data_IF_846229934916
#
_entry.id   IF_846229934916
#
_cell.length_a   1.000
_cell.length_b   1.000
_cell.length_c   1.000
_cell.angle_alpha   90.00
_cell.angle_beta   90.00
_cell.angle_gamma   90.00
#
_symmetry.space_group_name_H-M   'P 1'
#
loop_
_entity.id
_entity.type
_entity.pdbx_description
1 polymer ?
#
# COMPACT_ATOMS: atom_id res chain seq x y z
N UNK A 1 -8.16 3.98 8.47
CA UNK A 1 -7.06 4.15 9.48
C UNK A 1 -7.25 3.78 10.84
N UNK A 2 -8.17 4.95 11.36
CA UNK A 2 -8.68 4.72 12.19
C UNK A 2 -9.56 3.72 13.07
N UNK A 3 -10.72 3.57 12.27
CA UNK A 3 -11.34 2.14 11.75
C UNK A 3 -10.85 1.20 12.00
N UNK A 4 -9.58 0.74 11.83
CA UNK A 4 -8.52 -0.28 11.88
C UNK A 4 -8.10 -0.44 13.36
N UNK A 5 -7.29 0.98 13.71
CA UNK A 5 -6.86 0.60 15.10
C UNK A 5 -8.09 0.58 16.31
N UNK A 6 -9.13 0.88 16.10
CA UNK A 6 -10.57 0.69 16.94
C UNK A 6 -11.15 -0.80 16.54
N UNK A 7 -10.31 -1.67 15.78
CA UNK A 7 -11.25 -3.08 15.36
C UNK A 7 -10.65 -3.93 16.36
N UNK A 8 -11.53 -4.73 17.02
CA UNK A 8 -11.36 -5.99 18.25
C UNK A 8 -10.47 -7.05 17.53
N UNK A 9 -9.57 -7.51 17.78
CA UNK A 9 -8.36 -8.44 18.06
C UNK A 9 -9.21 -9.77 17.90
N UNK A 10 -9.15 -10.44 16.49
CA UNK A 10 -9.49 -11.87 16.65
C UNK A 10 -8.97 -13.10 17.26
N UNK A 11 -8.15 -12.93 17.64
CA UNK A 11 -7.37 -13.83 18.35
C UNK A 11 -6.10 -15.28 17.13
N UNK A 12 -6.44 -14.23 16.30
CA UNK A 12 -5.93 -15.47 15.19
C UNK A 12 -3.74 -14.63 14.95
N UNK A 13 -3.00 -15.40 14.60
CA UNK A 13 -2.00 -15.13 14.47
C UNK A 13 -1.63 -14.50 13.40
N UNK A 14 -0.33 -13.43 13.18
CA UNK A 14 -0.38 -12.13 12.47
C UNK A 14 0.26 -13.22 11.11
N UNK A 15 -0.23 -12.74 9.83
CA UNK A 15 0.68 -13.46 8.59
C UNK A 15 1.88 -12.16 7.97
N UNK A 16 2.92 -13.12 7.65
CA UNK A 16 4.01 -12.06 7.13
C UNK A 16 3.75 -10.84 6.25
N UNK A 17 4.06 -9.92 6.53
CA UNK A 17 3.97 -8.65 5.35
C UNK A 17 3.67 -9.43 3.38
N UNK A 18 4.82 -10.22 3.46
CA UNK A 18 4.73 -10.94 2.08
C UNK A 18 3.51 -11.69 1.54
N UNK A 19 3.28 -12.25 2.37
CA UNK A 19 2.44 -13.13 2.30
C UNK A 19 0.64 -12.48 1.94
N UNK A 20 0.51 -11.40 3.01
CA UNK A 20 -0.53 -10.35 2.67
C UNK A 20 -0.75 -10.03 0.82
N UNK A 21 0.51 -9.75 0.49
CA UNK A 21 0.80 -9.08 -0.77
C UNK A 21 -0.14 -10.34 -1.57
N UNK A 22 0.66 -11.82 -1.55
CA UNK A 22 0.97 -12.51 -2.00
C UNK A 22 -0.70 -13.38 -2.57
N UNK A 23 -1.45 -13.02 -1.21
CA UNK A 23 -2.67 -13.73 -1.35
C UNK A 23 -3.47 -12.78 -1.79
N UNK A 24 -3.63 -11.46 -2.02
CA UNK A 24 -4.39 -10.23 -2.51
C UNK A 24 -5.19 -10.76 -3.69
N UNK A 25 -6.54 -10.56 -3.36
CA UNK A 25 -8.15 -10.98 -4.56
C UNK A 25 -7.49 -10.43 -5.83
N UNK A 26 -7.03 -8.75 -5.51
CA UNK A 26 -7.05 -7.79 -7.06
C UNK A 26 -5.70 -8.15 -7.80
N UNK A 27 -4.51 -9.21 -7.79
CA UNK A 27 -3.99 -9.48 -8.61
C UNK A 27 -3.89 -9.98 -9.20
N UNK A 28 -2.84 -9.82 -10.00
CA UNK A 28 -3.42 -10.19 -12.04
C UNK A 28 -4.85 -10.39 -12.09
N UNK A 29 -5.72 -10.11 -11.55
CA UNK A 29 -6.72 -9.44 -12.28
C UNK A 29 -6.87 -8.54 -13.08
N UNK A 30 -7.62 -8.92 -14.12
CA UNK A 30 -8.52 -8.04 -14.88
C UNK A 30 -8.86 -6.29 -14.29
N UNK A 31 -8.50 -5.15 -15.06
CA UNK A 31 -8.78 -4.14 -14.46
C UNK A 31 -10.34 -3.79 -14.29
N UNK A 32 -11.06 -4.54 -15.12
CA UNK A 32 -13.14 -4.80 -14.73
C UNK A 32 -13.40 -5.41 -14.15
N UNK A 33 -12.32 -6.93 -13.55
CA UNK A 33 -13.17 -7.68 -12.35
C UNK A 33 -13.69 -7.64 -11.50
N UNK A 34 -14.60 -7.98 -10.66
CA UNK A 34 -15.56 -7.22 -9.69
C UNK A 34 -14.44 -6.23 -8.45
N UNK A 35 -13.59 -7.33 -8.12
CA UNK A 35 -12.52 -6.25 -7.24
C UNK A 35 -11.93 -5.09 -7.55
N UNK A 36 -11.91 -5.11 -8.66
CA UNK A 36 -11.09 -3.37 -9.32
C UNK A 36 -12.30 -2.42 -9.26
N UNK A 37 -13.04 -3.01 -9.53
CA UNK A 37 -14.40 -1.89 -10.14
C UNK A 37 -15.07 -1.86 -8.74
N UNK A 38 -15.16 -2.82 -7.75
CA UNK A 38 -15.63 -2.06 -6.53
C UNK A 38 -14.75 -1.12 -5.72
N UNK A 39 -13.04 -1.04 -6.01
CA UNK A 39 -12.21 -0.20 -5.26
C UNK A 39 -12.17 0.65 -6.36
N UNK A 40 -12.96 0.87 -7.43
CA UNK A 40 -13.15 2.57 -8.27
C UNK A 40 -14.28 3.05 -8.03
N UNK A 41 -15.40 2.12 -7.70
CA UNK A 41 -16.66 3.17 -7.24
C UNK A 41 -16.44 3.76 -6.00
N UNK A 42 -15.94 2.82 -4.43
CA UNK A 42 -15.28 3.04 -3.30
C UNK A 42 -14.56 4.55 -3.87
N UNK A 43 -13.84 5.07 -4.80
CA UNK A 43 -12.56 5.55 -4.97
C UNK A 43 -14.07 7.34 -4.94
N UNK A 44 -14.78 6.80 -5.91
CA UNK A 44 -15.20 7.58 -6.78
C UNK A 44 -16.58 8.33 -5.57
N UNK A 45 -16.95 7.49 -4.82
CA UNK A 45 -18.04 7.81 -3.69
C UNK A 45 -17.09 8.52 -2.42
N UNK A 46 -15.61 8.37 -2.65
CA UNK A 46 -15.37 9.05 -1.30
C UNK A 46 -15.09 10.22 -1.92
N UNK A 47 -14.90 10.55 -3.00
CA UNK A 47 -14.71 11.57 -3.98
C UNK A 47 -15.38 12.44 -4.23
N UNK A 48 -16.36 12.58 -3.98
CA UNK A 48 -18.62 12.99 -3.99
C UNK A 48 -18.30 14.74 -3.66
N UNK A 49 -17.67 14.50 -2.32
CA UNK A 49 -17.56 16.21 -2.06
C UNK A 49 -16.46 17.06 -2.49
N UNK A 50 -15.71 16.45 -3.05
CA UNK A 50 -14.95 16.90 -3.83
C UNK A 50 -13.05 17.31 -3.46
N UNK A 51 -12.78 17.53 -4.36
CA UNK A 51 -11.01 17.69 -3.38
C UNK A 51 -10.53 18.44 -1.99
N UNK A 52 -11.39 19.48 -2.23
CA UNK A 52 -11.37 20.06 -0.95
C UNK A 52 -11.69 19.65 0.69
N UNK A 53 -12.88 19.15 -0.13
CA UNK A 53 -13.58 17.97 1.50
C UNK A 53 -12.34 16.69 1.50
N UNK A 54 -11.91 16.04 0.44
CA UNK A 54 -11.26 14.94 0.50
C UNK A 54 -9.80 15.95 1.61
N UNK A 55 -9.10 16.83 0.95
CA UNK A 55 -8.12 17.39 1.74
C UNK A 55 -8.06 17.75 2.96
N UNK A 56 -9.11 18.34 3.67
CA UNK A 56 -9.87 18.62 5.13
C UNK A 56 -9.83 16.95 6.19
N UNK A 57 -10.71 16.21 5.15
CA UNK A 57 -10.63 14.92 5.89
C UNK A 57 -8.93 14.28 5.89
N UNK A 58 -8.82 14.39 5.14
CA UNK A 58 -6.52 13.60 5.36
C UNK A 58 -6.53 14.39 6.20
N UNK A 59 -6.18 15.68 6.71
CA UNK A 59 -5.45 16.70 7.13
C UNK A 59 -6.02 16.27 8.60
N UNK A 60 -7.45 16.15 8.74
CA UNK A 60 -8.23 15.69 10.23
C UNK A 60 -7.28 14.55 10.35
N UNK A 61 -7.63 13.14 9.66
CA UNK A 61 -7.13 11.82 9.88
C UNK A 61 -5.66 11.93 10.11
N UNK A 62 -4.54 12.66 9.49
CA UNK A 62 -3.12 12.68 9.95
C UNK A 62 -2.55 13.58 11.13
N UNK A 63 -3.60 14.61 11.27
CA UNK A 63 -3.80 15.23 13.06
C UNK A 63 -3.72 14.06 14.25
N UNK A 64 -5.11 13.05 13.63
CA UNK A 64 -5.50 12.11 14.95
C UNK A 64 -4.24 10.86 14.64
N UNK A 65 -4.10 10.73 13.78
CA UNK A 65 -2.84 9.86 13.46
C UNK A 65 -1.26 10.03 14.21
N UNK A 66 -1.11 10.71 13.98
CA UNK A 66 0.10 11.96 14.60
C UNK A 66 0.39 11.58 16.38
N UNK A 67 -0.97 11.73 17.12
CA UNK A 67 -1.02 11.73 18.50
C UNK A 67 -1.18 10.38 18.55
N UNK A 68 -1.74 9.48 17.86
CA UNK A 68 -1.98 7.91 18.39
C UNK A 68 -1.07 7.22 18.20
N UNK A 69 -0.28 6.65 16.90
CA UNK A 69 0.31 5.77 16.30
C UNK A 69 1.57 5.37 17.65
N UNK A 70 1.94 6.64 17.97
CA UNK A 70 3.13 6.70 18.61
C UNK A 70 2.45 5.95 20.24
N UNK A 71 1.67 6.26 20.83
CA UNK A 71 0.74 5.42 21.85
C UNK A 71 0.26 4.37 21.77
N UNK A 72 0.33 3.63 20.64
CA UNK A 72 0.06 1.95 20.42
C UNK A 72 1.29 1.22 20.76
N UNK A 73 0.86 -0.08 21.65
CA UNK A 73 2.04 -1.22 21.85
C UNK A 73 3.10 -1.31 20.36
N UNK A 74 4.29 -1.71 20.51
CA UNK A 74 5.02 -2.30 19.76
C UNK A 74 4.94 -3.63 19.00
N UNK A 75 3.69 -4.64 19.65
CA UNK A 75 3.08 -5.72 19.57
C UNK A 75 1.67 -5.47 18.91
N UNK A 76 1.40 -4.41 18.60
CA UNK A 76 0.04 -3.97 18.19
C UNK A 76 -0.22 -4.96 17.06
N UNK A 77 -1.35 -5.51 17.27
CA UNK A 77 -1.57 -6.43 15.82
C UNK A 77 -3.20 -5.73 15.73
N UNK A 78 -3.58 -6.01 13.74
CA UNK A 78 -4.33 -5.29 13.55
C UNK A 78 -5.04 -5.62 12.48
N UNK A 79 -6.25 -5.95 12.33
CA UNK A 79 -7.05 -6.61 11.31
C UNK A 79 -6.91 -5.51 10.15
N UNK A 80 -6.69 -6.94 8.97
CA UNK A 80 -6.93 -5.94 7.75
C UNK A 80 -7.80 -5.56 6.78
N UNK A 81 -8.82 -4.18 6.63
CA UNK A 81 -10.04 -4.21 6.19
C UNK A 81 -10.00 -4.92 5.13
N UNK A 82 -8.93 -5.06 4.51
CA UNK A 82 -9.87 -6.00 2.68
C UNK A 82 -9.30 -7.59 2.86
N UNK A 83 -8.79 -7.82 3.85
CA UNK A 83 -8.31 -9.76 4.24
C UNK A 83 -9.20 -10.19 5.53
N UNK A 84 -9.35 -11.57 5.33
CA UNK A 84 -9.37 -12.42 6.63
C UNK A 84 -8.49 -12.59 7.83
N UNK A 85 -7.40 -11.53 7.46
CA UNK A 85 -6.41 -12.04 8.37
C UNK A 85 -5.63 -10.82 9.34
N UNK A 86 -5.02 -11.00 10.13
CA UNK A 86 -4.33 -10.22 11.09
C UNK A 86 -2.75 -10.01 10.67
N UNK A 87 -2.23 -8.53 10.65
CA UNK A 87 -0.91 -7.68 10.39
C UNK A 87 -0.57 -7.87 11.90
N UNK A 88 0.98 -7.34 12.33
CA UNK A 88 1.62 -6.55 12.88
C UNK A 88 0.87 -5.06 12.79
N UNK A 89 0.90 -3.87 13.51
CA UNK A 89 0.68 -2.42 12.96
C UNK A 89 2.01 -1.83 12.25
N UNK A 90 3.10 -2.67 12.63
CA UNK A 90 4.05 -2.33 11.81
C UNK A 90 4.29 -2.84 10.39
N UNK A 91 3.99 -4.09 9.70
CA UNK A 91 3.49 -4.87 8.66
C UNK A 91 2.51 -3.89 7.72
N UNK A 92 0.97 -3.37 8.69
CA UNK A 92 0.04 -2.74 8.27
C UNK A 92 0.23 -1.32 8.01
N UNK A 93 1.18 -0.70 8.67
CA UNK A 93 1.85 0.76 8.15
C UNK A 93 2.49 0.77 6.81
N UNK A 94 3.48 -0.33 6.83
CA UNK A 94 4.34 -0.86 5.76
C UNK A 94 3.37 -0.69 4.39
N UNK A 95 2.48 -1.28 4.71
CA UNK A 95 1.08 -1.32 3.08
C UNK A 95 0.78 0.19 2.86
N UNK A 96 0.00 0.88 4.18
CA UNK A 96 0.16 2.24 3.72
C UNK A 96 1.53 2.87 3.43
N UNK A 97 2.44 2.89 3.21
CA UNK A 97 3.75 3.44 2.62
C UNK A 97 3.64 3.30 1.16
N UNK A 98 3.26 2.18 0.83
CA UNK A 98 2.88 1.75 -0.26
C UNK A 98 1.87 2.09 -1.15
N UNK A 99 0.81 2.22 -0.39
CA UNK A 99 -0.32 3.00 -1.56
C UNK A 99 0.05 4.03 -1.41
N UNK A 100 0.72 5.02 0.03
CA UNK A 100 0.88 6.79 -0.42
C UNK A 100 1.75 6.68 -1.46
N UNK A 101 3.17 5.83 -1.16
CA UNK A 101 4.00 6.13 -2.61
C UNK A 101 3.86 6.32 -3.85
N UNK A 102 2.77 4.96 -4.47
CA UNK A 102 2.20 4.85 -5.07
C UNK A 102 1.08 5.56 -5.81
N UNK A 103 0.21 5.84 -5.22
CA UNK A 103 -1.01 6.88 -5.44
C UNK A 103 -0.33 8.27 -5.39
N UNK A 104 0.54 8.73 -4.86
CA UNK A 104 0.92 10.44 -4.71
C UNK A 104 1.91 10.29 -6.51
N UNK A 105 2.59 9.24 -6.55
CA UNK A 105 2.75 9.46 -8.25
C UNK A 105 1.93 9.13 -9.00
N UNK A 106 0.55 8.17 -8.88
CA UNK A 106 -0.07 7.99 -10.08
C UNK A 106 -1.48 9.25 -10.17
N UNK A 107 -1.64 10.18 -8.90
CA UNK A 107 -2.50 11.01 -9.13
C UNK A 107 -1.41 12.26 -9.44
N UNK A 108 -0.38 12.51 -9.18
CA UNK A 108 0.62 13.72 -9.55
C UNK A 108 0.59 13.39 -11.55
N UNK A 109 0.92 12.09 -11.96
CA UNK A 109 0.85 11.88 -13.40
C UNK A 109 -0.54 12.17 -14.00
N UNK A 110 -1.61 11.60 -13.37
CA UNK A 110 -2.71 11.68 -13.61
C UNK A 110 -3.43 13.55 -13.89
N UNK A 111 -2.79 14.48 -13.40
CA UNK A 111 -2.92 15.97 -13.59
C UNK A 111 -1.85 16.42 -14.14
N UNK A 112 -0.84 16.01 -14.58
CA UNK A 112 0.20 16.32 -15.53
C UNK A 112 1.16 17.48 -14.38
N UNK A 113 1.63 16.50 -13.12
CA UNK A 113 2.40 17.40 -12.39
C UNK A 113 3.48 16.72 -12.01
N UNK A 114 4.51 16.80 -11.35
CA UNK A 114 5.77 16.13 -10.71
C UNK A 114 5.10 15.53 -9.72
N UNK A 115 5.45 14.51 -9.06
CA UNK A 115 5.34 13.80 -7.87
C UNK A 115 6.26 14.60 -6.89
N UNK A 116 5.51 14.62 -5.57
CA UNK A 116 6.13 15.50 -4.43
C UNK A 116 7.40 14.00 -4.41
N UNK A 117 8.46 14.87 -3.75
CA UNK A 117 10.09 13.62 -3.19
C UNK A 117 9.27 13.67 -1.61
N UNK A 118 9.72 12.28 -1.27
CA UNK A 118 9.10 11.26 -0.54
C UNK A 118 10.60 10.95 0.38
N UNK A 119 10.80 11.12 1.70
CA UNK A 119 11.97 10.86 2.46
C UNK A 119 12.37 9.77 2.40
N UNK A 120 13.72 9.31 2.84
CA UNK A 120 13.96 8.03 2.31
C UNK A 120 13.47 7.09 3.45
N UNK A 121 13.08 7.26 4.61
CA UNK A 121 12.64 6.31 5.66
C UNK A 121 11.32 5.82 5.21
N UNK A 122 10.32 6.87 4.58
CA UNK A 122 9.19 6.40 3.60
C UNK A 122 9.60 4.79 2.71
N UNK A 123 10.33 5.83 1.70
CA UNK A 123 10.56 4.80 0.60
C UNK A 123 11.54 3.56 0.88
N UNK A 124 12.34 3.81 1.92
CA UNK A 124 12.86 2.30 1.78
C UNK A 124 12.23 1.13 2.20
N UNK A 125 10.97 0.89 3.23
CA UNK A 125 10.47 0.01 3.41
C UNK A 125 10.00 -0.31 2.45
N UNK A 126 9.10 0.92 1.38
CA UNK A 126 8.21 0.61 0.03
C UNK A 126 9.28 -0.08 -0.99
N UNK A 127 10.68 0.29 -1.17
CA UNK A 127 10.74 -0.28 -1.93
C UNK A 127 11.22 -1.61 -1.75
N UNK A 128 12.08 -2.35 -0.64
CA UNK A 128 12.16 -3.39 -0.02
C UNK A 128 10.73 -4.56 0.20
N UNK A 129 9.77 -3.54 -0.01
CA UNK A 129 8.62 -4.80 -0.42
C UNK A 129 8.35 -4.96 -1.67
N UNK A 130 8.50 -4.34 -2.79
CA UNK A 130 8.29 -4.05 -4.16
C UNK A 130 9.77 -4.71 -4.75
N UNK A 131 10.71 -5.08 -3.98
CA UNK A 131 11.81 -5.56 -4.75
C UNK A 131 11.45 -6.93 -3.94
N UNK A 132 11.02 -7.32 -3.31
CA UNK A 132 10.89 -8.68 -2.21
C UNK A 132 9.64 -9.28 -3.40
N UNK A 133 8.55 -8.76 -4.11
CA UNK A 133 7.68 -9.03 -5.07
C UNK A 133 7.82 -9.26 -6.12
N UNK A 134 9.00 -8.32 -6.41
CA UNK A 134 9.97 -8.61 -7.71
C UNK A 134 10.37 -9.85 -7.35
N UNK A 135 10.92 -10.23 -6.94
CA UNK A 135 11.80 -11.70 -7.00
C UNK A 135 11.26 -12.78 -6.77
N UNK A 136 10.09 -12.34 -6.06
CA UNK A 136 8.94 -13.29 -5.78
C UNK A 136 8.04 -14.11 -7.39
N UNK A 137 8.00 -12.85 -7.80
CA UNK A 137 6.99 -13.18 -8.85
C UNK A 137 7.79 -13.11 -10.32
N UNK A 138 8.92 -12.50 -10.58
CA UNK A 138 9.82 -12.31 -11.96
C UNK A 138 11.56 -13.37 -11.52
N UNK A 139 11.42 -13.62 -10.38
CA UNK A 139 12.68 -14.29 -10.04
C UNK A 139 13.82 -13.40 -9.74
N UNK A 140 14.76 -13.84 -9.26
CA UNK A 140 16.22 -13.13 -8.66
C UNK A 140 16.71 -12.59 -9.75
N UNK A 141 16.96 -13.38 -10.93
CA UNK A 141 17.62 -12.66 -11.92
C UNK A 141 16.78 -11.96 -13.19
N UNK A 142 15.94 -11.83 -13.00
CA UNK A 142 14.92 -11.16 -13.73
C UNK A 142 15.35 -9.44 -12.75
N UNK A 143 14.99 -9.50 -11.85
CA UNK A 143 15.06 -8.39 -11.17
C UNK A 143 16.69 -7.71 -10.93
N UNK A 144 17.90 -8.81 -10.81
CA UNK A 144 19.16 -8.61 -10.44
C UNK A 144 19.56 -7.65 -12.12
N UNK A 145 18.93 -8.21 -12.89
CA UNK A 145 18.91 -7.90 -14.54
C UNK A 145 18.51 -6.06 -14.97
N UNK A 146 17.32 -6.29 -14.37
CA UNK A 146 16.89 -4.94 -14.56
C UNK A 146 17.46 -3.41 -13.62
N UNK A 147 18.10 -3.43 -12.39
CA UNK A 147 18.62 -3.00 -11.77
C UNK A 147 20.34 -2.83 -12.15
N UNK A 148 20.45 -3.66 -12.92
CA UNK A 148 22.12 -3.39 -12.90
C UNK A 148 22.18 -2.96 -14.63
N UNK A 149 21.58 -3.69 -15.18
CA UNK A 149 21.69 -3.35 -17.21
C UNK A 149 20.86 -3.51 -17.53
N UNK A 150 20.24 -2.28 -18.71
CA UNK A 150 19.07 -2.17 -19.20
C UNK A 150 18.88 -3.00 -20.22
N UNK A 151 20.15 -3.29 -21.33
CA UNK A 151 20.24 -4.50 -22.54
C UNK A 151 20.14 -5.77 -22.07
N UNK A 152 19.74 -6.15 -20.59
CA UNK A 152 19.55 -7.80 -19.96
C UNK A 152 18.40 -7.33 -18.98
N UNK A 153 17.90 -6.51 -18.86
CA UNK A 153 16.41 -5.96 -18.64
C UNK A 153 15.36 -7.07 -19.32
N UNK A 154 14.75 -7.72 -18.18
CA UNK A 154 13.51 -8.31 -18.80
C UNK A 154 12.02 -7.06 -19.37
N UNK A 155 11.09 -6.74 -20.27
CA UNK A 155 10.68 -6.22 -20.93
C UNK A 155 9.79 -5.57 -19.30
N UNK A 156 9.35 -6.34 -18.23
CA UNK A 156 8.96 -5.79 -17.05
C UNK A 156 9.43 -6.36 -15.55
N UNK A 157 9.51 -5.61 -14.48
CA UNK A 157 9.12 -6.36 -13.23
C UNK A 157 8.55 -5.27 -12.21
N UNK A 158 7.07 -4.92 -12.69
CA UNK A 158 6.30 -4.77 -12.21
C UNK A 158 5.41 -5.61 -11.23
N UNK A 159 4.79 -5.36 -10.11
CA UNK A 159 4.07 -6.24 -9.36
C UNK A 159 2.91 -5.53 -8.48
N UNK A 160 2.61 -4.27 -8.81
CA UNK A 160 1.35 -3.54 -8.42
C UNK A 160 1.01 -3.02 -9.75
#
# INVERSE_FOLDING_TARGET
>A
MPITLDAPLTGEAPIPLLEHYTQAAWRGGDINNAPNTALRDEGEAAAEDGAAALVKQCRQQLAELRDRLPAEPADRLVFHPRGPWTLTLDDFLITRLVEIAVHLDDLAVSVGLDAPDLPQEALAPVFAVLTRLAVHEHGPTAVLRALTRAERAPASIAVL
#
